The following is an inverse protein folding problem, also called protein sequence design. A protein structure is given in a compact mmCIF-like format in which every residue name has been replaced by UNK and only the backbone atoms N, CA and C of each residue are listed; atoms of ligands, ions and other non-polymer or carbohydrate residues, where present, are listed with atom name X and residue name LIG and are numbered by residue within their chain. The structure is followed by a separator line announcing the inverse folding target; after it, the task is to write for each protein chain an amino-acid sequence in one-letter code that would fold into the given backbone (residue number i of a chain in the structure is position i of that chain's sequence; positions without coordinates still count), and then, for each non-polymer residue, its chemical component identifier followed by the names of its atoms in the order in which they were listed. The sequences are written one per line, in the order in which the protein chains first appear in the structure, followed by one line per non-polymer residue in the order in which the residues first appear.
data_IF_327028418690
#
_entry.id   IF_327028418690
#
_cell.length_a   1.000
_cell.length_b   1.000
_cell.length_c   1.000
_cell.angle_alpha   90.00
_cell.angle_beta   90.00
_cell.angle_gamma   90.00
#
_symmetry.space_group_name_H-M   'P 1'
#
loop_
_entity.id
_entity.type
_entity.pdbx_description
1 polymer ?
#
# COMPACT_ATOMS: atom_id res chain seq x y z
N UNK A 1 -4.58 26.18 -9.47
CA UNK A 1 -4.47 24.47 -8.63
C UNK A 1 -5.67 24.14 -8.99
N UNK A 2 -5.50 23.13 -9.53
CA UNK A 2 -7.02 22.04 -9.99
C UNK A 2 -7.38 21.27 -8.36
N UNK A 3 -8.53 20.64 -8.32
CA UNK A 3 -8.79 19.66 -7.03
C UNK A 3 -7.96 18.48 -7.12
N UNK A 4 -7.45 18.05 -8.26
CA UNK A 4 -6.69 16.80 -8.08
C UNK A 4 -5.10 16.98 -7.80
N UNK A 5 -4.77 18.60 -8.04
CA UNK A 5 -3.63 19.07 -7.49
C UNK A 5 -3.29 19.59 -6.03
N UNK A 6 -4.35 19.78 -5.44
CA UNK A 6 -4.64 20.06 -3.66
C UNK A 6 -4.90 18.66 -3.45
N UNK A 7 -5.46 17.74 -3.76
CA UNK A 7 -5.90 16.31 -3.49
C UNK A 7 -4.05 15.55 -3.64
N UNK A 8 -3.53 15.54 -4.69
CA UNK A 8 -2.46 15.04 -4.68
C UNK A 8 -1.10 15.77 -3.88
N UNK A 9 -1.19 16.95 -3.60
CA UNK A 9 -0.35 17.43 -2.25
C UNK A 9 -0.88 16.56 -0.78
N UNK A 10 -1.91 17.19 -0.82
CA UNK A 10 -2.74 16.26 1.05
C UNK A 10 -2.25 14.74 0.46
N UNK A 11 -2.59 14.09 -0.55
CA UNK A 11 -1.46 13.05 -0.26
C UNK A 11 -0.25 12.29 -0.50
N UNK A 12 0.55 13.34 -0.70
CA UNK A 12 1.55 13.46 -0.76
C UNK A 12 2.24 13.67 1.11
N UNK A 13 1.41 14.55 1.63
CA UNK A 13 1.48 15.07 2.96
C UNK A 13 1.71 13.87 3.96
N UNK A 14 0.46 13.27 4.04
CA UNK A 14 0.00 12.03 4.16
C UNK A 14 1.11 10.94 4.21
N UNK A 15 1.50 10.62 3.17
CA UNK A 15 2.65 9.40 2.96
C UNK A 15 3.98 9.85 3.51
N UNK A 16 4.79 11.51 3.47
CA UNK A 16 6.08 11.68 4.13
C UNK A 16 5.20 11.30 5.25
N UNK A 17 4.59 11.67 6.18
CA UNK A 17 4.47 11.70 7.49
C UNK A 17 4.63 9.85 7.93
N UNK A 18 3.61 9.08 7.32
CA UNK A 18 3.20 7.56 7.75
C UNK A 18 3.96 6.99 7.13
N UNK A 19 4.60 7.35 5.70
CA UNK A 19 5.16 5.84 4.76
C UNK A 19 6.24 5.57 4.96
N UNK A 20 6.82 4.69 4.73
CA UNK A 20 8.27 4.09 4.81
C UNK A 20 8.60 3.35 3.51
N UNK A 21 10.05 3.88 3.27
CA UNK A 21 10.76 3.01 1.92
C UNK A 21 10.14 1.43 1.51
N UNK A 22 10.27 1.35 0.85
CA UNK A 22 9.96 -0.03 -0.13
C UNK A 22 10.44 -0.05 -1.26
N UNK A 23 10.71 -1.18 -1.92
CA UNK A 23 10.68 -1.16 -3.10
C UNK A 23 9.74 -2.39 -4.38
N UNK A 24 9.35 -1.82 -5.17
CA UNK A 24 8.45 -2.65 -5.74
C UNK A 24 9.16 -4.06 -6.80
N UNK A 25 8.66 -4.68 -6.54
CA UNK A 25 8.65 -5.96 -7.75
C UNK A 25 10.44 -6.27 -8.14
N UNK A 26 11.37 -5.63 -6.73
CA UNK A 26 12.80 -6.65 -6.93
C UNK A 26 13.59 -4.89 -7.36
N UNK A 27 12.50 -3.64 -7.79
CA UNK A 27 13.35 -2.55 -9.00
C UNK A 27 14.41 -1.93 -7.37
N UNK A 28 15.00 -1.54 -8.53
CA UNK A 28 16.22 -0.66 -7.50
C UNK A 28 15.71 0.80 -7.26
N UNK A 29 14.71 1.79 -7.59
CA UNK A 29 14.23 2.50 -7.34
C UNK A 29 13.19 2.55 -5.98
N UNK A 30 13.34 3.18 -4.92
CA UNK A 30 12.71 3.52 -3.68
C UNK A 30 11.63 3.96 -4.01
N UNK A 31 10.58 3.40 -3.25
CA UNK A 31 9.04 3.96 -3.16
C UNK A 31 8.33 4.44 -1.60
N UNK A 32 7.67 4.99 -1.36
CA UNK A 32 6.88 5.12 -0.16
C UNK A 32 5.60 4.20 -0.29
N UNK A 33 5.70 3.79 0.78
CA UNK A 33 4.25 2.72 1.12
C UNK A 33 3.75 3.12 2.40
N UNK A 34 2.43 3.05 2.45
CA UNK A 34 1.75 3.59 3.84
C UNK A 34 1.63 1.70 4.31
N UNK A 35 1.94 1.02 5.21
CA UNK A 35 1.39 -0.01 5.74
C UNK A 35 1.09 -0.23 6.88
N UNK A 36 -0.09 -1.02 7.29
CA UNK A 36 -1.35 -0.76 8.08
C UNK A 36 -1.03 -2.41 8.78
N UNK A 37 -0.36 -2.64 9.78
CA UNK A 37 -0.43 -3.83 10.53
C UNK A 37 -1.07 -4.66 10.97
N UNK A 38 -2.32 -3.28 11.44
CA UNK A 38 -3.78 -3.73 12.55
C UNK A 38 -4.46 -4.97 11.97
N UNK A 39 -4.31 -5.01 10.43
CA UNK A 39 -5.19 -5.90 10.32
C UNK A 39 -4.79 -7.50 9.92
N UNK A 40 -3.52 -7.39 10.58
CA UNK A 40 -2.64 -8.65 10.29
C UNK A 40 -3.23 -9.53 11.64
N UNK A 41 -3.66 -10.79 11.34
CA UNK A 41 -3.87 -11.60 12.61
C UNK A 41 -5.23 -11.40 13.41
N UNK A 42 -6.20 -10.39 12.64
CA UNK A 42 -7.11 -10.18 13.17
C UNK A 42 -8.74 -10.60 12.58
N UNK A 43 -9.24 -11.45 12.78
CA UNK A 43 -10.38 -12.40 12.21
C UNK A 43 -11.18 -12.42 13.45
N UNK A 44 -11.69 -11.67 14.35
CA UNK A 44 -12.92 -11.93 15.23
C UNK A 44 -14.10 -13.53 14.60
N UNK A 45 -14.35 -12.85 13.59
CA UNK A 45 -15.80 -13.50 13.20
C UNK A 45 -15.73 -15.25 13.27
N UNK A 46 -14.56 -15.86 13.19
CA UNK A 46 -13.94 -16.57 12.53
C UNK A 46 -13.04 -17.63 13.93
N UNK A 47 -12.56 -16.49 14.57
CA UNK A 47 -11.63 -16.68 16.04
C UNK A 47 -10.12 -16.84 15.58
N UNK A 48 -10.02 -16.79 14.09
CA UNK A 48 -8.64 -17.18 13.58
C UNK A 48 -7.95 -15.73 12.48
N UNK A 49 -6.96 -15.71 13.26
CA UNK A 49 -6.00 -14.56 12.23
C UNK A 49 -5.74 -15.35 10.66
N UNK A 50 -5.52 -14.07 10.12
CA UNK A 50 -4.75 -14.44 8.85
C UNK A 50 -3.23 -14.40 9.12
N UNK A 51 -2.85 -14.67 9.33
CA UNK A 51 -1.00 -14.97 9.64
C UNK A 51 -0.33 -14.01 8.70
N UNK A 52 0.05 -12.75 8.77
CA UNK A 52 1.04 -12.43 8.12
C UNK A 52 -0.03 -10.93 7.26
N UNK A 53 -1.05 -11.34 6.93
CA UNK A 53 -1.83 -10.63 6.08
C UNK A 53 -1.96 -9.29 6.67
N UNK A 54 -1.16 -7.84 5.70
CA UNK A 54 -1.31 -6.68 6.23
C UNK A 54 -2.08 -5.83 4.91
N UNK A 55 -2.28 -4.34 5.20
CA UNK A 55 -2.74 -3.37 4.22
C UNK A 55 -2.04 -2.67 3.97
N UNK A 56 -1.47 -2.69 2.34
CA UNK A 56 -0.65 -1.51 1.99
C UNK A 56 -1.11 -0.78 0.88
N UNK A 57 -0.74 0.88 1.10
CA UNK A 57 -1.56 1.86 0.13
C UNK A 57 0.22 2.44 0.10
N UNK A 58 -0.01 2.57 -1.67
CA UNK A 58 1.23 3.15 -2.86
C UNK A 58 0.34 4.44 -3.44
N UNK A 59 0.54 5.21 -3.60
CA UNK A 59 0.63 6.45 -4.88
C UNK A 59 0.60 6.08 -5.94
N UNK A 60 -0.46 6.45 -6.81
CA UNK A 60 -0.25 6.09 -8.51
C UNK A 60 0.39 6.62 -9.21
N UNK A 61 1.30 7.99 -8.49
CA UNK A 61 2.25 8.16 -9.05
C UNK A 61 3.82 7.86 -9.19
N UNK A 62 3.77 6.76 -7.83
CA UNK A 62 5.08 6.04 -8.30
C UNK A 62 4.79 4.73 -8.44
N UNK A 63 3.53 3.59 -8.11
CA UNK A 63 3.20 2.45 -8.99
C UNK A 63 1.69 2.79 -9.57
N UNK A 64 2.02 2.81 -10.72
CA UNK A 64 0.83 3.11 -11.80
C UNK A 64 -0.64 2.17 -11.84
N UNK A 65 0.03 0.73 -11.86
CA UNK A 65 -1.16 -0.51 -11.77
C UNK A 65 -0.75 -1.91 -11.04
N UNK A 66 -0.20 -1.64 -9.80
CA UNK A 66 -0.26 -3.22 -9.17
C UNK A 66 -1.04 -3.95 -9.13
N UNK A 67 -0.62 -4.95 -9.42
CA UNK A 67 -1.54 -6.97 -9.33
C UNK A 67 -1.41 -7.43 -8.60
N UNK A 68 -2.58 -7.96 -8.71
CA UNK A 68 -2.35 -9.41 -7.95
C UNK A 68 -0.94 -10.12 -8.42
N UNK A 69 -0.17 -10.52 -6.89
CA UNK A 69 1.48 -11.28 -7.32
C UNK A 69 2.40 -10.36 -7.05
N UNK A 70 2.43 -8.71 -6.82
CA UNK A 70 3.43 -8.19 -7.08
C UNK A 70 4.03 -8.28 -5.67
N UNK A 71 5.40 -7.69 -5.85
CA UNK A 71 6.24 -7.87 -4.37
C UNK A 71 6.24 -6.35 -4.03
N UNK A 72 6.64 -6.38 -2.61
CA UNK A 72 6.98 -5.14 -1.93
C UNK A 72 8.10 -5.58 -0.93
N UNK A 73 9.19 -5.12 -0.92
CA UNK A 73 10.24 -5.08 -0.07
C UNK A 73 10.81 -3.77 0.72
N UNK A 74 10.18 -4.19 1.95
CA UNK A 74 10.69 -3.42 3.08
C UNK A 74 10.88 -3.73 4.43
N UNK A 75 11.87 -2.69 5.30
CA UNK A 75 11.87 -3.37 6.80
C UNK A 75 12.36 -4.97 6.55
N UNK A 76 13.09 -5.36 5.83
CA UNK A 76 14.01 -6.69 6.13
C UNK A 76 13.18 -7.42 5.39
N UNK A 77 11.61 -7.48 5.01
CA UNK A 77 10.88 -8.81 4.84
C UNK A 77 10.22 -8.36 3.40
N UNK A 78 10.07 -8.75 2.80
CA UNK A 78 9.39 -9.00 1.38
C UNK A 78 7.61 -9.64 1.45
N UNK A 79 7.20 -8.91 0.96
CA UNK A 79 5.36 -9.56 1.02
C UNK A 79 5.01 -9.17 -0.63
N UNK A 80 3.91 -10.24 -0.38
CA UNK A 80 3.03 -10.24 -2.03
C UNK A 80 1.81 -10.15 -2.16
N UNK A 81 1.72 -9.21 -2.69
CA UNK A 81 -0.09 -8.77 -2.94
C UNK A 81 -0.56 -10.40 -2.90
N UNK A 82 -1.99 -10.61 -2.15
CA UNK A 82 -2.73 -11.49 -2.21
C UNK A 82 -3.98 -11.22 -3.01
N UNK A 83 -4.36 -9.74 -3.19
CA UNK A 83 -5.71 -10.30 -3.66
C UNK A 83 -5.77 -8.77 -5.59
N UNK A 84 -6.56 -8.79 -5.91
CA UNK A 84 -6.71 -7.29 -6.59
C UNK A 84 -6.98 -6.10 -5.96
N UNK A 85 -5.55 -5.21 -6.15
CA UNK A 85 -5.43 -3.77 -5.69
C UNK A 85 -6.96 -3.08 -6.11
N UNK A 86 -6.97 -1.82 -5.61
CA UNK A 86 -8.00 -1.17 -5.68
C UNK A 86 -7.90 0.46 -5.15
N UNK A 87 -8.55 1.52 -6.09
CA UNK A 87 -8.19 2.08 -6.20
C UNK A 87 -9.18 2.84 -5.20
N UNK A 88 -8.31 3.68 -3.50
CA UNK A 88 -9.37 3.57 -2.48
C UNK A 88 -9.37 5.20 -2.22
N UNK A 89 -9.02 5.75 -2.98
CA UNK A 89 -10.05 7.54 -2.55
C UNK A 89 -10.34 7.94 -3.69
N UNK A 90 -11.33 9.01 -3.76
CA UNK A 90 -12.20 9.80 -4.28
C UNK A 90 -11.20 9.89 -5.52
N UNK A 91 -10.45 10.64 -5.34
CA UNK A 91 -9.49 11.38 -6.87
C UNK A 91 -9.10 9.74 -7.56
N UNK A 92 -9.18 8.51 -6.91
CA UNK A 92 -8.35 7.62 -7.65
C UNK A 92 -6.66 7.85 -7.65
N UNK A 93 -6.40 8.34 -6.78
CA UNK A 93 -4.36 8.51 -6.68
C UNK A 93 -4.30 7.55 -5.91
N UNK A 94 -4.55 6.96 -4.89
CA UNK A 94 -3.64 5.70 -3.79
C UNK A 94 -4.88 4.26 -4.38
N UNK A 95 -3.39 3.45 -4.56
CA UNK A 95 -3.73 1.96 -4.68
C UNK A 95 -3.44 1.06 -3.37
N UNK A 96 -4.45 1.00 -3.04
CA UNK A 96 -4.94 -0.29 -1.68
C UNK A 96 -4.57 -1.62 -2.37
N UNK A 97 -4.33 -2.53 -1.54
CA UNK A 97 -4.31 -3.94 -1.24
C UNK A 97 -3.72 -4.79 -0.24
N UNK A 98 -4.18 -6.08 0.20
CA UNK A 98 -3.93 -6.74 1.03
C UNK A 98 -2.50 -7.52 0.52
N UNK A 99 -1.43 -7.74 1.26
CA UNK A 99 -0.09 -8.55 0.89
C UNK A 99 0.43 -9.24 2.68
N UNK A 100 0.46 -10.49 2.07
CA UNK A 100 1.60 -11.80 2.84
C UNK A 100 2.81 -11.92 2.63
#
# INVERSE_FOLDING_TARGET
MSASDIAQAAIDATFAEFGREAFHNGGSTAITIIVDLRDAGSRPDDGRPIAGQITIEVRKSEVEAPVHGDTFAFGGRTVKVSNRPWLDDEEGLVWKMWAV
#
